data_IF_047280565437
#
_entry.id   IF_047280565437
#
_cell.length_a   1.000
_cell.length_b   1.000
_cell.length_c   1.000
_cell.angle_alpha   90.00
_cell.angle_beta   90.00
_cell.angle_gamma   90.00
#
_symmetry.space_group_name_H-M   'P 1'
#
loop_
_entity.id
_entity.type
_entity.pdbx_description
1 polymer ?
#
# COMPACT_ATOMS: atom_id res chain seq x y z
N UNK A 1 -15.50 -8.23 -6.03
CA UNK A 1 -16.15 -7.04 -5.87
C UNK A 1 -16.65 -6.17 -7.17
N UNK A 2 -18.30 -5.49 -6.83
CA UNK A 2 -18.50 -5.31 -7.77
C UNK A 2 -18.49 -3.50 -7.68
N UNK A 3 -18.62 -2.94 -9.19
CA UNK A 3 -18.55 -1.46 -9.37
C UNK A 3 -20.43 -1.60 -9.42
N UNK A 4 -20.96 -0.80 -8.40
CA UNK A 4 -22.48 -0.38 -8.90
C UNK A 4 -22.50 1.05 -9.60
N UNK A 5 -24.26 0.71 -10.70
CA UNK A 5 -24.60 1.71 -11.29
C UNK A 5 -25.00 3.08 -10.42
N UNK A 6 -24.69 4.19 -11.17
CA UNK A 6 -25.10 5.23 -9.89
C UNK A 6 -26.52 5.71 -10.94
N UNK A 7 -26.89 5.33 -11.94
CA UNK A 7 -28.15 5.71 -12.62
C UNK A 7 -28.80 4.92 -11.66
N UNK A 8 -30.40 5.64 -11.25
CA UNK A 8 -31.09 5.14 -10.72
C UNK A 8 -32.73 5.22 -10.71
N UNK A 9 -33.78 4.63 -11.43
CA UNK A 9 -35.01 4.30 -11.63
C UNK A 9 -35.86 3.52 -10.56
N UNK A 10 -37.01 4.58 -10.51
CA UNK A 10 -37.54 5.93 -11.23
C UNK A 10 -36.35 6.77 -10.86
N UNK A 11 -35.94 7.67 -11.35
CA UNK A 11 -35.55 8.99 -11.10
C UNK A 11 -35.25 9.50 -9.45
N UNK A 12 -36.76 9.56 -9.41
CA UNK A 12 -36.97 9.91 -7.65
C UNK A 12 -36.73 9.07 -6.50
N UNK A 13 -35.94 8.12 -7.05
CA UNK A 13 -35.59 6.92 -5.84
C UNK A 13 -34.45 7.73 -5.22
N UNK A 14 -33.38 8.66 -5.59
CA UNK A 14 -32.36 9.94 -5.66
C UNK A 14 -32.92 10.43 -4.26
N UNK A 15 -33.76 10.91 -4.71
CA UNK A 15 -34.57 12.01 -3.14
C UNK A 15 -34.48 10.96 -1.73
N UNK A 16 -34.35 9.81 -2.22
CA UNK A 16 -34.55 8.18 -0.64
C UNK A 16 -33.26 7.76 -0.33
N UNK A 17 -32.95 7.52 -1.68
CA UNK A 17 -31.20 6.78 -1.47
C UNK A 17 -30.26 7.25 -2.26
N UNK A 18 -28.97 6.96 -1.83
CA UNK A 18 -27.44 6.97 -2.69
C UNK A 18 -26.89 6.01 -3.04
N UNK A 19 -27.15 5.14 -4.28
CA UNK A 19 -26.71 3.97 -4.44
C UNK A 19 -24.47 3.99 -3.80
N UNK A 20 -23.93 3.36 -3.55
CA UNK A 20 -22.32 3.41 -2.86
C UNK A 20 -21.70 3.22 -4.15
N UNK A 21 -20.87 3.17 -4.17
CA UNK A 21 -19.49 3.11 -5.16
C UNK A 21 -20.16 1.56 -5.40
N UNK A 22 -19.16 1.23 -4.62
CA UNK A 22 -19.21 -0.78 -4.64
C UNK A 22 -19.74 -1.39 -3.76
N UNK A 23 -19.84 -2.74 -4.53
CA UNK A 23 -20.59 -3.78 -3.40
C UNK A 23 -19.45 -5.16 -3.44
N UNK A 24 -18.92 -5.28 -2.35
CA UNK A 24 -17.59 -6.07 -1.71
C UNK A 24 -18.30 -7.52 -0.80
N UNK A 25 -17.83 -8.58 -1.36
CA UNK A 25 -17.71 -9.54 -0.83
C UNK A 25 -16.38 -10.38 0.02
N UNK A 26 -16.25 -9.87 1.38
CA UNK A 26 -15.13 -10.40 1.83
C UNK A 26 -14.94 -11.65 2.32
N UNK A 27 -13.79 -12.90 2.13
CA UNK A 27 -13.44 -13.78 2.90
C UNK A 27 -13.25 -13.48 4.19
N UNK A 28 -13.81 -13.76 5.40
CA UNK A 28 -12.96 -13.89 6.86
C UNK A 28 -13.02 -15.20 7.14
N UNK A 29 -12.28 -15.92 7.31
CA UNK A 29 -12.23 -17.88 7.81
C UNK A 29 -13.64 -18.41 6.93
N UNK A 30 -14.20 -18.97 7.27
CA UNK A 30 -15.29 -19.43 6.33
C UNK A 30 -16.21 -18.70 5.70
N UNK A 31 -16.60 -17.51 6.25
CA UNK A 31 -17.66 -16.57 6.39
C UNK A 31 -17.66 -15.35 5.06
N UNK A 32 -18.74 -15.55 4.12
CA UNK A 32 -18.67 -13.85 3.21
C UNK A 32 -19.37 -13.19 3.88
N UNK A 33 -18.76 -12.48 3.79
CA UNK A 33 -19.14 -10.66 4.72
C UNK A 33 -19.33 -9.79 3.07
N UNK A 34 -20.73 -9.66 2.95
CA UNK A 34 -21.09 -8.73 1.54
C UNK A 34 -21.10 -7.27 2.60
N UNK A 35 -20.99 -6.46 2.02
CA UNK A 35 -20.46 -4.97 2.41
C UNK A 35 -20.91 -3.85 1.50
N UNK A 36 -20.91 -3.05 1.80
CA UNK A 36 -21.54 -1.34 0.67
C UNK A 36 -20.33 -0.47 0.89
N UNK A 37 -19.39 -0.09 -0.31
CA UNK A 37 -18.61 0.80 0.18
C UNK A 37 -18.84 1.82 -0.53
N UNK A 38 -18.59 3.42 0.15
CA UNK A 38 -18.62 4.38 -0.52
C UNK A 38 -17.38 4.90 -0.67
N UNK A 39 -16.21 5.52 -1.79
CA UNK A 39 -15.50 5.73 -1.96
C UNK A 39 -15.17 7.08 -1.63
N UNK A 40 -13.95 7.49 -0.84
CA UNK A 40 -13.79 9.18 -0.85
C UNK A 40 -12.32 8.95 -0.75
N UNK A 41 -11.52 10.34 -1.54
CA UNK A 41 -10.44 10.57 -1.62
C UNK A 41 -10.39 11.95 -1.12
N UNK A 42 -9.74 12.50 -0.20
CA UNK A 42 -9.66 14.36 0.16
C UNK A 42 -8.18 13.93 0.66
N UNK A 43 -7.62 15.66 0.60
CA UNK A 43 -6.59 15.91 1.55
C UNK A 43 -6.69 16.59 2.88
N UNK A 44 -8.26 16.77 2.79
CA UNK A 44 -8.38 16.99 3.80
C UNK A 44 -8.25 16.22 5.27
N UNK A 45 -7.63 16.28 6.47
CA UNK A 45 -7.71 16.00 7.16
C UNK A 45 -9.26 15.40 8.17
N UNK A 46 -9.76 15.93 7.91
CA UNK A 46 -11.60 15.38 8.05
C UNK A 46 -12.31 15.28 6.96
N UNK A 47 -13.46 14.52 7.27
CA UNK A 47 -14.08 13.84 6.15
C UNK A 47 -15.67 14.16 6.81
N UNK A 48 -16.35 14.96 5.57
CA UNK A 48 -17.32 15.53 6.24
C UNK A 48 -19.00 15.24 5.30
N UNK A 49 -19.86 14.69 5.50
CA UNK A 49 -21.16 14.18 5.00
C UNK A 49 -21.91 15.05 5.64
N UNK A 50 -22.93 15.61 4.60
CA UNK A 50 -23.82 16.15 5.04
C UNK A 50 -25.27 14.93 5.77
N UNK A 51 -25.97 15.93 6.51
CA UNK A 51 -26.91 14.95 6.37
C UNK A 51 -28.16 13.80 5.84
N UNK A 52 -28.02 14.57 4.86
CA UNK A 52 -29.52 14.14 3.78
C UNK A 52 -28.11 13.60 3.44
N UNK A 53 -27.36 13.05 2.66
CA UNK A 53 -26.64 12.43 2.02
C UNK A 53 -26.39 11.46 3.14
N UNK A 54 -25.75 11.21 3.76
CA UNK A 54 -25.44 10.14 4.72
C UNK A 54 -26.34 9.15 5.12
N UNK A 55 -28.07 9.91 5.12
CA UNK A 55 -29.24 9.48 5.80
C UNK A 55 -29.70 8.23 4.68
N UNK A 56 -29.44 9.05 3.23
CA UNK A 56 -29.86 8.41 1.58
C UNK A 56 -28.92 7.30 1.54
N UNK A 57 -27.47 6.90 2.12
CA UNK A 57 -26.73 5.98 2.02
C UNK A 57 -27.01 4.94 3.19
N UNK A 58 -27.47 5.34 3.96
CA UNK A 58 -27.88 4.17 5.30
C UNK A 58 -29.30 3.89 4.70
N UNK A 59 -30.10 4.69 4.38
CA UNK A 59 -31.37 3.95 3.66
C UNK A 59 -31.30 2.88 2.57
N UNK A 60 -29.88 3.42 1.55
CA UNK A 60 -30.22 2.17 0.80
C UNK A 60 -29.50 0.69 1.89
N UNK A 61 -28.44 0.78 2.34
CA UNK A 61 -27.88 0.08 2.82
C UNK A 61 -28.90 -1.01 3.81
N UNK A 62 -29.74 -0.48 4.33
CA UNK A 62 -30.88 -0.72 5.35
C UNK A 62 -31.73 -1.39 4.80
N UNK A 63 -32.05 -0.75 3.35
CA UNK A 63 -33.28 -1.89 1.84
C UNK A 63 -32.47 -3.57 1.93
N UNK A 64 -31.30 -3.00 1.85
CA UNK A 64 -30.30 -4.54 1.11
C UNK A 64 -29.94 -5.32 2.73
N UNK A 65 -30.00 -4.58 3.46
CA UNK A 65 -29.66 -5.70 4.89
C UNK A 65 -28.14 -5.82 4.83
N UNK A 66 -27.42 -4.40 4.48
CA UNK A 66 -25.79 -5.34 4.44
C UNK A 66 -25.16 -3.56 4.96
N UNK A 67 -24.21 -4.10 5.58
CA UNK A 67 -23.34 -3.01 6.01
C UNK A 67 -22.86 -2.10 5.40
N UNK A 68 -22.61 -0.59 5.83
CA UNK A 68 -22.07 0.54 5.16
C UNK A 68 -20.75 0.99 5.43
N UNK A 69 -19.61 0.79 4.70
CA UNK A 69 -18.43 0.96 5.18
C UNK A 69 -17.91 2.57 4.19
N UNK A 70 -16.71 3.28 4.55
CA UNK A 70 -16.15 4.27 3.88
C UNK A 70 -15.00 3.92 3.21
N UNK A 71 -14.55 3.48 2.47
CA UNK A 71 -13.05 3.27 2.27
C UNK A 71 -12.41 4.97 1.53
N UNK A 72 -11.91 6.00 2.68
CA UNK A 72 -11.00 7.07 2.57
C UNK A 72 -9.54 6.46 2.63
N UNK A 73 -9.04 7.00 1.07
CA UNK A 73 -8.06 7.91 0.85
C UNK A 73 -7.24 9.26 1.16
N UNK A 74 -6.16 9.30 2.37
CA UNK A 74 -5.71 10.65 2.38
C UNK A 74 -4.35 10.48 2.36
N UNK A 75 -4.03 10.99 1.47
CA UNK A 75 -2.62 11.02 0.82
C UNK A 75 -2.42 9.55 -0.11
N UNK A 76 -1.58 9.40 0.71
CA UNK A 76 -1.28 7.31 0.32
C UNK A 76 -1.63 6.38 0.83
N UNK A 77 -2.46 6.80 2.27
CA UNK A 77 -3.21 6.23 3.21
C UNK A 77 -4.68 5.64 2.69
N UNK A 78 -4.96 4.51 2.68
CA UNK A 78 -6.29 3.83 3.15
C UNK A 78 -6.67 3.86 4.32
N UNK A 79 -8.11 4.23 4.67
CA UNK A 79 -8.64 3.36 6.04
C UNK A 79 -10.28 2.47 5.11
N UNK A 80 -10.53 2.03 6.20
CA UNK A 80 -11.79 0.89 5.43
C UNK A 80 -13.00 1.27 7.22
N UNK A 81 -13.96 1.86 7.19
CA UNK A 81 -14.42 2.05 8.60
C UNK A 81 -16.14 1.98 8.02
N UNK A 82 -16.77 1.85 9.25
CA UNK A 82 -18.63 1.84 9.40
C UNK A 82 -18.47 3.09 9.46
N UNK A 83 -19.67 3.77 8.69
CA UNK A 83 -20.11 4.43 8.24
C UNK A 83 -20.54 5.24 9.91
N UNK A 84 -21.30 4.68 10.78
CA UNK A 84 -21.49 4.89 12.53
C UNK A 84 -20.31 5.43 13.30
N UNK A 85 -19.01 5.53 12.51
CA UNK A 85 -17.93 6.05 13.27
C UNK A 85 -17.95 7.40 13.10
N UNK A 86 -18.67 8.43 11.77
CA UNK A 86 -18.59 9.85 11.79
C UNK A 86 -19.92 10.25 12.36
N UNK A 87 -19.78 11.13 13.28
CA UNK A 87 -20.43 12.13 14.18
C UNK A 87 -20.98 13.58 13.60
N UNK A 88 -22.01 13.77 14.26
CA UNK A 88 -22.61 14.65 14.13
C UNK A 88 -21.63 16.13 14.71
N UNK A 89 -21.35 16.48 14.24
CA UNK A 89 -20.25 18.09 14.56
C UNK A 89 -21.34 19.59 15.02
N UNK A 90 -21.65 19.99 14.24
CA UNK A 90 -23.01 21.34 13.76
C UNK A 90 -23.70 20.77 12.62
N UNK A 91 -23.74 21.08 11.23
CA UNK A 91 -24.72 21.00 10.72
C UNK A 91 -24.31 19.37 9.77
N UNK A 92 -23.15 18.77 9.58
CA UNK A 92 -22.48 17.65 9.06
C UNK A 92 -22.02 16.38 9.94
N UNK A 93 -21.72 15.41 9.96
CA UNK A 93 -21.44 14.43 10.60
C UNK A 93 -19.92 14.24 9.62
N UNK A 94 -18.44 14.14 10.59
CA UNK A 94 -17.44 14.44 10.32
C UNK A 94 -16.72 13.51 11.16
N UNK A 95 -15.42 12.84 10.44
CA UNK A 95 -14.36 11.67 11.16
C UNK A 95 -13.12 12.30 11.04
N UNK A 96 -12.37 12.35 11.78
CA UNK A 96 -10.94 13.26 11.73
C UNK A 96 -10.45 11.44 11.12
N UNK A 97 -9.09 11.64 10.27
CA UNK A 97 -8.13 10.67 9.53
C UNK A 97 -7.41 10.03 10.55
N UNK A 98 -7.49 10.20 11.39
CA UNK A 98 -6.66 9.08 12.54
C UNK A 98 -7.98 8.58 13.74
N UNK A 99 -8.99 9.18 13.36
CA UNK A 99 -10.04 8.02 14.54
C UNK A 99 -10.38 6.96 13.19
N UNK A 100 -10.46 7.68 11.73
CA UNK A 100 -10.83 6.53 10.39
C UNK A 100 -9.75 5.64 10.64
N UNK A 101 -8.46 5.59 11.04
CA UNK A 101 -7.18 4.80 10.79
C UNK A 101 -7.30 3.94 12.38
N UNK A 102 -7.89 4.57 13.16
CA UNK A 102 -7.98 3.35 14.16
C UNK A 102 -9.15 2.28 14.07
N UNK A 103 -9.75 3.03 13.44
CA UNK A 103 -11.71 2.36 13.55
C UNK A 103 -11.21 1.36 12.09
N UNK A 104 -9.95 1.45 11.17
CA UNK A 104 -10.21 0.69 9.79
C UNK A 104 -10.04 -0.70 10.05
N UNK A 105 -10.83 -1.75 8.69
CA UNK A 105 -11.01 -2.68 9.53
C UNK A 105 -10.21 -3.52 7.80
N UNK A 106 -9.50 -2.65 7.23
CA UNK A 106 -8.26 -2.94 6.23
C UNK A 106 -7.86 -3.99 6.25
N UNK A 107 -7.05 -4.03 7.12
CA UNK A 107 -6.13 -5.74 7.59
C UNK A 107 -7.95 -6.87 8.61
N UNK A 108 -8.78 -6.29 8.60
CA UNK A 108 -9.61 -7.16 9.12
C UNK A 108 -10.42 -7.74 7.86
N UNK A 109 -10.52 -6.94 7.21
CA UNK A 109 -11.58 -7.51 5.98
C UNK A 109 -10.34 -7.78 4.41
N UNK A 110 -9.50 -6.51 4.00
CA UNK A 110 -8.90 -6.95 2.87
C UNK A 110 -7.53 -7.20 3.33
N UNK A 111 -7.42 -7.91 4.33
CA UNK A 111 -6.32 -8.52 4.24
C UNK A 111 -4.63 -7.53 4.46
N UNK A 112 -5.04 -6.21 4.68
CA UNK A 112 -3.97 -5.21 4.98
C UNK A 112 -2.68 -5.63 6.42
N UNK A 113 -1.73 -4.97 5.80
CA UNK A 113 -0.91 -5.69 7.20
C UNK A 113 -0.10 -4.05 7.70
N UNK A 114 1.46 -4.49 8.20
CA UNK A 114 2.26 -3.26 8.19
C UNK A 114 3.14 -4.21 8.67
N UNK A 115 4.18 -4.50 7.84
CA UNK A 115 5.32 -4.83 7.82
C UNK A 115 6.87 -4.03 8.19
N UNK A 116 8.00 -4.77 8.83
CA UNK A 116 9.01 -3.74 9.44
C UNK A 116 9.97 -4.16 8.13
N UNK A 117 10.40 -3.05 7.61
CA UNK A 117 12.15 -3.59 7.52
C UNK A 117 13.09 -2.99 7.78
N UNK A 118 14.15 -3.88 8.90
CA UNK A 118 14.92 -3.54 9.55
C UNK A 118 16.01 -2.36 8.89
N UNK A 119 16.84 -1.48 10.06
CA UNK A 119 18.15 -1.21 9.21
C UNK A 119 19.53 -1.87 8.89
N UNK A 120 19.94 -1.21 8.01
CA UNK A 120 20.90 -1.60 7.28
C UNK A 120 20.79 -2.96 6.01
N UNK A 121 19.31 -3.99 6.43
CA UNK A 121 18.88 -4.49 5.20
C UNK A 121 18.49 -3.66 3.70
N UNK A 122 19.17 -4.20 2.35
CA UNK A 122 19.50 -4.02 1.51
C UNK A 122 20.27 -4.16 0.42
N UNK A 123 20.56 -3.62 -0.98
CA UNK A 123 20.94 -4.27 -1.62
C UNK A 123 22.39 -3.03 -2.09
N UNK A 124 23.32 -4.16 -2.28
CA UNK A 124 24.61 -3.87 -2.83
C UNK A 124 25.35 -4.01 -4.18
N UNK A 125 26.11 -3.01 -4.91
CA UNK A 125 26.43 -3.25 -5.98
C UNK A 125 28.13 -2.83 -5.62
N UNK A 126 28.85 -3.77 -6.02
CA UNK A 126 30.19 -3.50 -6.56
C UNK A 126 30.47 -3.08 -8.27
N UNK A 127 31.17 -2.13 -7.89
CA UNK A 127 31.47 -1.59 -9.35
C UNK A 127 32.76 -1.69 -9.72
N UNK A 128 33.42 -2.68 -10.62
CA UNK A 128 35.21 -1.92 -10.89
C UNK A 128 35.12 -0.72 -12.07
N UNK A 129 36.32 0.15 -11.71
CA UNK A 129 36.58 0.46 -12.41
C UNK A 129 37.75 0.30 -13.56
N UNK A 130 37.31 -0.01 -14.91
CA UNK A 130 37.92 -0.25 -16.41
C UNK A 130 38.81 0.59 -16.63
N UNK A 131 38.09 2.11 -16.85
CA UNK A 131 38.94 2.74 -18.00
C UNK A 131 38.48 4.38 -17.59
N UNK A 132 39.36 4.98 -17.13
CA UNK A 132 38.93 6.71 -17.42
C UNK A 132 38.50 6.85 -18.87
N UNK A 133 37.25 7.60 -18.48
CA UNK A 133 37.13 7.87 -20.28
C UNK A 133 37.36 9.33 -20.43
N UNK A 134 36.86 10.40 -19.57
CA UNK A 134 36.92 12.10 -19.27
C UNK A 134 37.11 12.24 -18.12
N UNK A 135 38.26 13.35 -17.60
CA UNK A 135 38.55 14.16 -16.45
C UNK A 135 38.55 15.56 -16.51
N UNK A 136 37.04 16.13 -16.08
CA UNK A 136 37.37 17.68 -16.08
C UNK A 136 37.16 18.49 -14.94
N UNK A 137 38.21 19.49 -14.61
CA UNK A 137 37.91 20.21 -13.81
C UNK A 137 37.20 21.51 -13.96
N UNK A 138 36.11 21.54 -12.63
CA UNK A 138 35.26 22.92 -13.10
C UNK A 138 35.56 23.41 -11.24
N UNK A 139 36.52 24.42 -11.36
CA UNK A 139 36.77 25.28 -10.08
C UNK A 139 38.01 24.16 -9.24
N UNK A 140 36.79 23.89 -8.06
CA UNK A 140 37.37 23.25 -7.21
C UNK A 140 37.43 21.38 -7.47
N UNK A 141 36.08 21.23 -8.08
CA UNK A 141 35.68 19.75 -8.13
C UNK A 141 35.87 19.48 -9.44
N UNK A 142 36.63 17.96 -9.85
CA UNK A 142 37.06 17.08 -10.96
C UNK A 142 35.70 16.45 -11.27
N UNK A 143 35.27 16.18 -12.09
CA UNK A 143 34.33 15.82 -12.94
C UNK A 143 35.02 14.46 -14.26
N UNK A 144 34.63 13.31 -13.31
CA UNK A 144 35.30 11.84 -13.91
C UNK A 144 34.30 11.22 -14.83
N UNK A 145 34.63 11.06 -15.91
CA UNK A 145 33.48 9.71 -16.40
C UNK A 145 34.03 8.32 -16.46
N UNK A 146 33.56 7.45 -16.14
CA UNK A 146 34.52 6.18 -15.89
C UNK A 146 33.51 4.93 -17.08
N UNK A 147 34.05 4.03 -17.37
CA UNK A 147 33.57 2.49 -18.00
C UNK A 147 33.67 1.71 -16.77
N UNK A 148 32.93 1.38 -16.25
CA UNK A 148 32.95 0.45 -15.07
C UNK A 148 32.39 -0.89 -15.44
N UNK A 149 32.28 -2.26 -14.75
CA UNK A 149 31.72 -3.55 -14.73
C UNK A 149 30.94 -3.82 -13.23
N UNK A 150 29.94 -4.05 -12.95
CA UNK A 150 29.24 -5.04 -12.05
C UNK A 150 29.93 -5.93 -11.92
N UNK A 151 30.56 -6.25 -10.97
CA UNK A 151 31.29 -7.63 -10.52
C UNK A 151 30.98 -8.25 -9.28
N UNK A 152 29.85 -7.78 -8.60
CA UNK A 152 29.22 -8.22 -7.44
C UNK A 152 27.94 -7.42 -7.02
N UNK A 153 26.77 -8.56 -6.87
CA UNK A 153 25.54 -8.12 -6.49
C UNK A 153 25.37 -8.44 -5.18
N UNK A 154 24.91 -8.59 -4.09
CA UNK A 154 24.29 -8.77 -3.29
C UNK A 154 23.53 -8.22 -2.37
N UNK A 155 22.58 -8.46 -1.35
CA UNK A 155 21.91 -8.39 -0.08
C UNK A 155 22.55 -8.38 1.01
N UNK A 156 21.52 -7.63 2.24
CA UNK A 156 21.61 -8.07 3.45
C UNK A 156 20.96 -7.95 4.09
N UNK A 157 20.46 -9.06 5.23
CA UNK A 157 19.98 -9.45 6.14
C UNK A 157 19.52 -8.36 7.25
N UNK A 158 18.56 -8.82 8.32
CA UNK A 158 18.68 -7.98 9.41
C UNK A 158 19.97 -7.95 10.13
N UNK A 159 20.36 -9.06 10.30
CA UNK A 159 21.75 -9.41 11.25
C UNK A 159 23.05 -8.90 10.36
N UNK A 160 23.36 -7.97 8.84
CA UNK A 160 24.09 -7.56 7.84
C UNK A 160 24.89 -8.77 7.68
N UNK A 161 24.53 -10.06 7.84
CA UNK A 161 24.80 -11.19 6.99
C UNK A 161 24.30 -10.88 5.21
N UNK A 162 25.83 -11.17 4.34
CA UNK A 162 25.67 -11.42 3.21
C UNK A 162 24.48 -11.99 2.32
N UNK A 163 23.21 -11.90 1.51
CA UNK A 163 22.47 -12.79 0.50
C UNK A 163 22.37 -12.81 -0.88
N UNK A 164 22.92 -13.70 -0.58
CA UNK A 164 22.92 -14.25 -2.14
C UNK A 164 21.76 -14.97 -3.20
N UNK A 165 21.10 -15.82 -1.89
CA UNK A 165 20.04 -16.39 -2.32
C UNK A 165 18.39 -16.45 -2.05
N UNK A 166 18.30 -15.10 -1.93
CA UNK A 166 16.80 -14.02 -1.49
C UNK A 166 16.01 -14.75 -2.81
N UNK A 167 14.95 -14.58 -2.76
CA UNK A 167 13.70 -14.84 -4.09
C UNK A 167 13.35 -13.89 -4.23
N UNK A 168 13.14 -13.76 -6.11
CA UNK A 168 13.30 -12.67 -6.44
C UNK A 168 12.32 -11.70 -5.55
N UNK A 169 10.57 -12.16 -5.72
CA UNK A 169 9.78 -11.63 -4.86
C UNK A 169 10.28 -10.83 -3.47
N UNK A 170 10.84 -11.65 -2.71
CA UNK A 170 11.37 -10.81 -1.33
C UNK A 170 12.65 -10.36 -1.42
N UNK A 171 13.58 -10.00 -3.02
CA UNK A 171 13.94 -9.01 -3.40
C UNK A 171 13.39 -7.83 -3.99
N UNK A 172 12.29 -7.93 -4.63
CA UNK A 172 10.86 -6.99 -5.07
C UNK A 172 10.56 -6.28 -3.90
N UNK A 173 10.94 -5.77 -2.58
CA UNK A 173 10.34 -5.30 -1.29
C UNK A 173 11.62 -4.30 -1.26
N UNK A 174 12.80 -4.39 -2.14
CA UNK A 174 13.88 -3.38 -1.26
C UNK A 174 13.21 -2.26 -2.28
N UNK A 175 12.42 -2.33 -3.79
CA UNK A 175 12.59 -1.24 -4.75
C UNK A 175 11.02 -0.66 -4.41
N UNK A 176 10.15 -0.90 -3.22
CA UNK A 176 8.86 -0.67 -3.15
C UNK A 176 9.10 -0.26 -1.61
N UNK A 177 10.27 -0.06 -1.08
CA UNK A 177 10.48 0.67 0.27
C UNK A 177 11.96 1.82 -0.12
N UNK A 178 11.76 2.86 0.89
CA UNK A 178 12.53 3.66 1.21
C UNK A 178 14.03 3.17 1.37
N UNK A 179 14.66 2.89 0.39
CA UNK A 179 16.17 2.94 0.67
C UNK A 179 17.00 4.39 0.44
N UNK A 180 18.34 4.32 1.61
CA UNK A 180 19.04 5.91 1.55
C UNK A 180 20.28 4.75 0.48
N UNK A 181 20.32 6.07 -0.30
CA UNK A 181 21.86 5.95 -0.82
C UNK A 181 23.25 5.68 -0.38
N UNK A 182 23.94 5.14 -0.20
CA UNK A 182 25.84 5.92 -0.13
C UNK A 182 26.39 5.21 -0.88
N UNK A 183 27.74 6.01 -1.53
CA UNK A 183 28.73 5.45 -1.69
C UNK A 183 30.20 5.95 -1.52
N UNK A 184 31.03 4.33 -1.26
CA UNK A 184 32.37 4.66 -1.08
C UNK A 184 33.16 4.62 -2.01
N UNK A 185 33.79 5.33 -2.85
CA UNK A 185 35.43 5.65 -3.58
C UNK A 185 36.33 5.38 -3.45
N UNK A 186 36.72 3.77 -3.78
CA UNK A 186 38.26 3.54 -3.96
C UNK A 186 38.79 3.72 -5.35
N UNK A 187 40.40 3.71 -5.34
CA UNK A 187 40.86 4.18 -6.14
C UNK A 187 40.71 2.53 -7.50
N UNK A 188 40.08 1.64 -7.48
CA UNK A 188 39.58 0.32 -8.27
C UNK A 188 38.34 -0.05 -8.44
N UNK A 189 37.66 0.37 -7.30
CA UNK A 189 35.80 0.10 -7.23
C UNK A 189 35.43 1.20 -6.86
N UNK A 190 33.86 1.64 -6.79
CA UNK A 190 32.96 2.33 -6.20
C UNK A 190 31.66 1.23 -6.18
N UNK A 191 32.07 0.80 -4.62
CA UNK A 191 30.95 0.72 -3.65
C UNK A 191 29.47 1.12 -3.55
N UNK A 192 28.34 0.66 -4.14
CA UNK A 192 26.86 1.74 -3.89
C UNK A 192 26.14 0.83 -3.17
N UNK A 193 25.81 1.62 -2.03
CA UNK A 193 24.74 0.64 -1.09
C UNK A 193 22.96 1.50 -0.94
N UNK A 194 22.23 0.76 -1.43
CA UNK A 194 21.01 1.22 -1.36
C UNK A 194 20.57 0.18 0.02
N UNK A 195 20.64 1.04 1.30
CA UNK A 195 19.86 0.23 2.09
C UNK A 195 19.00 0.97 3.48
N UNK A 196 18.20 0.83 4.22
CA UNK A 196 17.15 0.90 4.97
C UNK A 196 18.27 1.72 6.39
N UNK A 197 18.02 3.40 6.33
CA UNK A 197 18.62 3.97 7.24
C UNK A 197 18.37 3.65 8.86
N UNK A 198 17.38 3.90 9.15
CA UNK A 198 16.25 3.52 10.18
C UNK A 198 14.97 2.54 10.11
N UNK A 199 14.96 1.67 10.61
CA UNK A 199 13.28 0.47 10.58
C UNK A 199 12.05 1.41 10.07
N UNK A 200 12.25 0.81 9.04
CA UNK A 200 10.94 1.06 8.10
C UNK A 200 9.96 0.57 8.24
N UNK A 201 9.15 1.14 8.31
CA UNK A 201 7.76 0.59 8.40
C UNK A 201 6.59 1.05 7.25
N UNK A 202 5.69 -0.13 6.45
CA UNK A 202 4.94 -0.23 5.11
C UNK A 202 3.74 -1.04 5.19
N UNK A 203 2.78 -0.45 5.17
CA UNK A 203 1.57 -1.04 4.87
C UNK A 203 1.64 -1.36 3.47
N UNK A 204 1.15 -2.83 3.43
CA UNK A 204 0.90 -4.02 2.13
C UNK A 204 -0.22 -2.87 1.14
N UNK A 205 -0.88 -2.64 1.71
CA UNK A 205 -1.46 -1.65 0.14
C UNK A 205 -0.93 -0.76 -1.05
N UNK A 206 0.69 0.09 0.44
CA UNK A 206 1.60 0.51 -0.39
C UNK A 206 2.16 0.27 -1.15
N UNK A 207 2.69 -0.98 -0.50
CA UNK A 207 4.13 -1.71 -0.88
C UNK A 207 3.71 -2.11 -2.68
N UNK A 208 1.82 -3.18 -2.44
CA UNK A 208 1.27 -3.77 -3.51
C UNK A 208 0.87 -2.45 -4.82
N UNK A 209 0.95 -1.24 -4.17
CA UNK A 209 0.86 0.14 -4.98
C UNK A 209 1.49 0.11 -5.95
N UNK A 210 2.87 0.34 -5.02
CA UNK A 210 4.40 0.61 -5.48
C UNK A 210 4.87 -0.52 -6.61
N UNK A 211 4.62 -1.52 -6.18
CA UNK A 211 5.16 -3.19 -6.86
C UNK A 211 3.93 -2.90 -8.35
N UNK A 212 3.04 -2.42 -8.17
CA UNK A 212 2.26 -2.17 -9.71
C UNK A 212 2.80 -1.04 -10.36
N UNK A 213 2.78 0.08 -9.87
CA UNK A 213 3.18 1.16 -10.68
C UNK A 213 4.91 0.73 -11.20
N UNK A 214 5.87 -0.26 -10.94
CA UNK A 214 7.09 -0.58 -10.82
C UNK A 214 6.98 -1.23 -12.66
N UNK A 215 6.25 -2.20 -12.48
CA UNK A 215 5.82 -2.67 -14.14
C UNK A 215 4.97 -1.99 -15.25
N UNK A 216 5.08 -0.72 -14.84
CA UNK A 216 3.98 0.26 -15.69
C UNK A 216 5.64 1.12 -16.46
N UNK A 217 5.25 1.25 -17.99
CA UNK A 217 5.95 1.80 -18.97
C UNK A 217 5.98 3.43 -18.39
N UNK A 218 7.20 4.10 -18.24
CA UNK A 218 7.38 5.98 -18.56
C UNK A 218 6.14 6.21 -19.08
N UNK A 219 5.42 6.92 -18.38
CA UNK A 219 3.88 7.92 -18.51
C UNK A 219 3.03 7.23 -18.42
N UNK A 220 2.33 5.57 -18.64
CA UNK A 220 1.79 4.85 -18.43
C UNK A 220 0.93 5.23 -16.90
N UNK A 221 -0.14 4.77 -16.86
CA UNK A 221 -1.26 4.73 -15.83
C UNK A 221 -1.71 3.21 -15.53
N UNK A 222 -1.99 2.77 -14.21
CA UNK A 222 -2.51 1.84 -13.87
C UNK A 222 -4.06 1.65 -14.28
N UNK A 223 -4.39 0.62 -15.18
CA UNK A 223 -5.77 0.41 -15.86
C UNK A 223 -6.19 -0.43 -14.26
N UNK A 224 -6.95 0.38 -13.93
CA UNK A 224 -7.56 -1.14 -12.33
C UNK A 224 -8.56 -1.99 -12.76
N UNK A 225 -9.38 -1.59 -14.30
CA UNK A 225 -10.10 -2.60 -14.70
C UNK A 225 -9.52 -4.21 -15.04
N UNK A 226 -8.20 -3.94 -15.43
CA UNK A 226 -7.94 -4.73 -16.27
C UNK A 226 -6.76 -5.32 -15.28
N UNK A 227 -6.06 -4.41 -14.15
CA UNK A 227 -5.57 -4.94 -13.14
C UNK A 227 -6.32 -6.30 -12.30
N UNK A 228 -7.22 -5.71 -11.77
CA UNK A 228 -8.44 -6.69 -11.60
C UNK A 228 -9.13 -8.00 -11.89
N UNK A 229 -8.83 -7.65 -13.29
CA UNK A 229 -9.36 -9.53 -14.06
C UNK A 229 -8.44 -10.01 -14.81
N UNK A 230 -6.94 -10.13 -14.17
CA UNK A 230 -5.47 -10.62 -14.27
C UNK A 230 -5.99 -11.83 -12.93
N UNK A 231 -5.67 -12.79 -13.35
CA UNK A 231 -5.32 -14.22 -12.61
C UNK A 231 -4.17 -13.77 -11.50
N UNK A 232 -2.86 -12.93 -11.43
CA UNK A 232 -1.81 -12.10 -10.65
C UNK A 232 -1.89 -10.44 -10.97
N UNK A 233 -2.36 -10.06 -9.82
CA UNK A 233 -2.14 -8.32 -10.29
C UNK A 233 -1.27 -8.04 -10.87
N UNK A 234 -0.30 -8.37 -9.20
CA UNK A 234 1.10 -7.97 -9.75
C UNK A 234 2.60 -8.88 -10.62
N UNK A 235 2.66 -9.16 -11.48
CA UNK A 235 3.71 -9.82 -12.23
C UNK A 235 4.53 -10.13 -11.42
N UNK A 236 5.30 -11.81 -11.03
CA UNK A 236 5.93 -11.99 -10.20
C UNK A 236 5.66 -12.10 -8.77
N UNK A 237 4.03 -11.80 -8.42
CA UNK A 237 3.70 -11.51 -6.74
C UNK A 237 2.58 -12.41 -7.22
N UNK A 238 2.64 -13.81 -6.59
CA UNK A 238 1.33 -14.08 -6.51
C UNK A 238 0.18 -14.10 -5.22
N UNK A 239 1.09 -14.02 -4.02
CA UNK A 239 0.31 -13.42 -2.98
C UNK A 239 1.00 -12.74 -2.40
N UNK A 240 1.23 -11.41 -1.86
CA UNK A 240 2.21 -10.64 -1.22
C UNK A 240 2.25 -10.73 0.43
N UNK A 241 1.20 -11.62 0.93
CA UNK A 241 1.26 -11.49 2.37
C UNK A 241 2.27 -12.97 2.68
N UNK A 242 2.29 -13.97 1.90
CA UNK A 242 2.85 -15.25 1.63
C UNK A 242 4.55 -14.60 1.48
N UNK A 243 4.62 -13.41 0.37
CA UNK A 243 6.13 -13.11 -0.26
C UNK A 243 6.49 -12.29 1.46
N UNK A 244 6.15 -11.75 1.71
CA UNK A 244 6.60 -10.99 3.75
C UNK A 244 6.21 -12.20 4.02
N UNK A 245 5.76 -12.86 4.68
CA UNK A 245 6.27 -14.07 5.36
C UNK A 245 7.03 -14.83 5.05
N UNK A 246 7.45 -14.85 3.84
CA UNK A 246 8.97 -15.69 3.48
C UNK A 246 10.13 -14.50 4.11
N UNK A 247 9.87 -13.47 3.41
CA UNK A 247 10.78 -12.54 4.07
C UNK A 247 11.35 -12.52 5.62
N UNK A 248 10.20 -12.76 6.37
CA UNK A 248 10.88 -12.44 7.88
C UNK A 248 11.57 -14.22 8.12
N UNK A 249 11.65 -15.09 7.44
CA UNK A 249 11.87 -16.41 7.60
C UNK A 249 13.34 -16.29 7.07
N UNK A 250 13.41 -15.52 5.97
CA UNK A 250 14.51 -15.33 5.21
C UNK A 250 15.39 -13.84 6.00
N UNK A 251 15.07 -13.71 6.90
CA UNK A 251 15.94 -12.76 8.19
C UNK A 251 15.05 -11.02 7.23
N UNK A 252 14.47 -10.62 6.08
CA UNK A 252 14.77 -9.70 5.40
C UNK A 252 13.63 -8.43 6.44
N UNK A 253 12.56 -9.35 6.50
CA UNK A 253 11.50 -8.91 7.61
C UNK A 253 11.88 -8.87 8.66
N UNK A 254 11.45 -8.10 10.28
CA UNK A 254 11.44 -8.06 11.46
C UNK A 254 10.22 -8.34 12.31
N UNK A 255 9.26 -7.38 11.17
CA UNK A 255 8.16 -7.48 12.27
C UNK A 255 6.72 -7.65 10.89
N UNK A 256 5.48 -8.21 10.98
CA UNK A 256 4.51 -8.21 10.65
C UNK A 256 3.61 -7.83 11.55
N UNK A 257 2.78 -6.52 11.19
CA UNK A 257 1.64 -6.07 12.28
C UNK A 257 0.02 -6.53 11.78
N UNK A 258 -0.97 -7.37 12.29
CA UNK A 258 -2.13 -7.27 11.62
C UNK A 258 -2.48 -6.30 12.62
N UNK A 259 -3.13 -4.80 11.99
CA UNK A 259 -3.99 -4.17 12.96
C UNK A 259 -5.60 -4.24 13.37
N UNK A 260 -5.49 -4.56 14.52
CA UNK A 260 -7.29 -4.42 14.87
C UNK A 260 -7.84 -2.96 15.13
N UNK A 261 -9.55 -2.56 14.52
CA UNK A 261 -9.85 -1.75 15.18
C UNK A 261 -9.74 -1.38 16.55
N UNK A 262 -10.46 -0.22 17.17
CA UNK A 262 -10.12 0.06 18.34
C UNK A 262 -12.04 -1.12 18.35
N UNK A 263 -13.37 -0.63 17.67
CA UNK A 263 -14.08 -1.16 18.04
C UNK A 263 -14.82 -2.04 16.76
N UNK A 264 -15.05 -3.00 17.16
CA UNK A 264 -15.03 -4.32 16.61
C UNK A 264 -16.35 -3.74 15.81
N UNK A 265 -17.09 -3.66 14.66
CA UNK A 265 -18.30 -3.65 14.39
C UNK A 265 -19.27 -4.59 14.70
N UNK A 266 -20.76 -4.35 14.81
CA UNK A 266 -21.36 -5.47 15.27
C UNK A 266 -21.87 -6.74 14.48
N UNK A 267 -21.57 -6.38 12.89
CA UNK A 267 -21.47 -7.38 11.88
C UNK A 267 -20.61 -8.01 11.70
N UNK A 268 -19.03 -8.32 12.02
CA UNK A 268 -18.11 -8.74 12.18
C UNK A 268 -18.34 -9.86 13.38
N UNK A 269 -18.98 -9.60 14.10
CA UNK A 269 -19.32 -10.35 15.55
C UNK A 269 -20.80 -11.56 15.36
N UNK A 270 -21.51 -11.64 14.57
CA UNK A 270 -22.36 -12.45 13.93
C UNK A 270 -21.68 -13.59 13.62
N UNK A 271 -21.70 -14.71 14.47
CA UNK A 271 -21.06 -15.86 14.30
C UNK A 271 -22.37 -16.52 14.67
#
# INVERSE_FOLDING_TARGET
MHKLDQIQAPASSSDVFQVPDLLAVFQREEQKIPVLIEVKASQARTLSFRPDYRARLLAYAKTLGLPMLIAWKHHSLWSLFDINHMKMADKNYNIAFGTAMSESLLSTLAGDFSYTLPRGTGLHLRMKKEELLSSVRSGSEIHEEWRMVIDDVHHTDRNGKQRLDLSADVQALFFVNKLEESQEHTPTHVHWHFTVDDDENKFAHMALSGLLNWYLGRGESLNWREVVGRGTPVPGVNNFSETVKRALYEGVVKYIFHLQPQTLPPFLNAA
#
